data_IF_479196823668
#
_entry.id   IF_479196823668
#
_cell.length_a   1.000
_cell.length_b   1.000
_cell.length_c   1.000
_cell.angle_alpha   90.00
_cell.angle_beta   90.00
_cell.angle_gamma   90.00
#
_symmetry.space_group_name_H-M   'P 1'
#
loop_
_entity.id
_entity.type
_entity.pdbx_description
1 polymer ?
#
# COMPACT_ATOMS: atom_id res chain seq x y z
N UNK A 1 3.93 30.03 -16.82
CA UNK A 1 4.67 28.56 -15.95
C UNK A 1 3.37 27.80 -15.39
N UNK A 2 3.89 26.46 -16.63
CA UNK A 2 2.77 25.62 -16.82
C UNK A 2 2.35 24.92 -15.53
N UNK A 3 1.61 24.48 -15.27
CA UNK A 3 0.12 23.69 -13.91
C UNK A 3 0.10 22.27 -14.32
N UNK A 4 1.43 21.48 -14.81
CA UNK A 4 0.97 19.89 -15.39
C UNK A 4 0.43 19.39 -14.27
N UNK A 5 -1.10 19.22 -14.16
CA UNK A 5 -1.93 18.37 -13.21
C UNK A 5 -0.62 17.12 -12.71
N UNK A 6 -0.34 17.19 -11.77
CA UNK A 6 -0.12 15.86 -10.69
C UNK A 6 -1.08 14.86 -11.58
N UNK A 7 -0.54 13.16 -11.65
CA UNK A 7 -1.36 12.31 -11.74
C UNK A 7 -2.37 12.23 -10.61
N UNK A 8 -3.57 11.90 -11.03
CA UNK A 8 -4.62 12.63 -9.75
C UNK A 8 -4.81 11.23 -9.38
N UNK A 9 -4.31 10.66 -8.42
CA UNK A 9 -4.15 10.03 -7.83
C UNK A 9 -6.01 9.44 -6.91
N UNK A 10 -6.58 8.64 -7.98
CA UNK A 10 -8.09 8.82 -7.83
C UNK A 10 -8.63 7.61 -6.76
N UNK A 11 -7.92 7.00 -5.89
CA UNK A 11 -7.69 5.62 -5.02
C UNK A 11 -6.42 5.37 -4.57
N UNK A 12 -6.33 5.19 -2.95
CA UNK A 12 -5.27 4.33 -2.29
C UNK A 12 -6.54 3.38 -1.76
N UNK A 13 -5.32 1.80 -1.95
CA UNK A 13 -5.99 1.02 -1.24
C UNK A 13 -4.90 0.08 -0.54
N UNK A 14 -5.25 -0.80 0.44
CA UNK A 14 -4.23 -1.78 0.83
C UNK A 14 -5.18 -2.78 2.10
N UNK A 15 -3.97 -3.44 2.21
CA UNK A 15 -4.43 -4.24 2.99
C UNK A 15 -5.19 -4.53 4.69
N UNK A 16 -4.98 -3.17 5.18
CA UNK A 16 -5.35 -3.02 6.38
C UNK A 16 -4.09 -3.40 8.00
N UNK A 17 -3.59 -4.15 7.61
CA UNK A 17 -2.58 -4.46 8.49
C UNK A 17 -1.89 -3.10 8.87
N UNK A 18 -1.32 -3.39 10.20
CA UNK A 18 -0.42 -2.39 11.11
C UNK A 18 0.49 -1.80 10.08
N UNK A 19 1.08 -0.91 10.68
CA UNK A 19 2.12 0.03 9.86
C UNK A 19 1.98 0.20 8.49
N UNK A 20 2.40 -0.24 7.56
CA UNK A 20 2.30 0.39 6.25
C UNK A 20 1.43 0.55 5.49
N UNK A 21 0.30 -0.62 5.61
CA UNK A 21 -1.01 -0.68 5.09
C UNK A 21 -1.79 0.61 6.04
N UNK A 22 -1.95 0.69 7.21
CA UNK A 22 -2.69 1.89 7.71
C UNK A 22 -1.91 3.08 7.44
N UNK A 23 -1.15 3.19 7.37
CA UNK A 23 -0.24 4.59 6.79
C UNK A 23 -1.06 5.47 6.11
N UNK A 24 -0.73 3.80 4.93
CA UNK A 24 -0.97 4.48 3.16
C UNK A 24 -2.61 4.86 3.22
N UNK A 25 -3.50 4.15 4.21
CA UNK A 25 -4.66 3.98 4.57
C UNK A 25 -5.33 6.08 5.17
N UNK A 26 -4.33 5.77 6.27
CA UNK A 26 -4.66 7.25 7.07
C UNK A 26 -4.14 8.19 5.98
N UNK A 27 -3.25 8.23 5.06
CA UNK A 27 -2.80 9.40 4.56
C UNK A 27 -3.15 9.74 3.78
N UNK A 28 -4.37 8.90 2.71
CA UNK A 28 -5.39 8.53 1.90
C UNK A 28 -6.20 9.66 2.59
N UNK A 29 -6.86 9.13 3.83
CA UNK A 29 -8.12 9.77 4.48
C UNK A 29 -8.18 11.87 4.73
N UNK A 30 -6.41 11.80 4.95
CA UNK A 30 -6.26 12.56 5.37
C UNK A 30 -6.05 13.53 4.37
N UNK A 31 -5.67 12.94 2.89
CA UNK A 31 -5.83 13.75 1.86
C UNK A 31 -6.87 14.17 1.34
N UNK A 32 -8.38 13.44 1.60
CA UNK A 32 -9.24 13.59 1.20
C UNK A 32 -9.27 12.90 -0.29
N UNK A 33 -8.45 11.61 -0.82
CA UNK A 33 -8.22 10.67 -1.77
C UNK A 33 -9.20 9.64 -1.10
N UNK A 34 -10.15 9.20 -2.43
CA UNK A 34 -10.86 8.02 -2.04
C UNK A 34 -9.82 6.68 -1.59
N UNK A 35 -10.25 5.86 -0.50
CA UNK A 35 -9.56 4.83 0.01
C UNK A 35 -10.15 3.46 -0.06
N UNK A 36 -10.08 2.44 -0.18
CA UNK A 36 -10.49 1.07 0.26
C UNK A 36 -9.20 0.03 0.55
N UNK A 37 -9.82 -1.34 -0.36
CA UNK A 37 -9.02 -2.38 -0.21
C UNK A 37 -9.45 -3.95 0.74
N UNK A 38 -8.84 -4.94 0.38
CA UNK A 38 -9.02 -6.06 1.12
C UNK A 38 -8.65 -6.18 2.01
N UNK A 39 -9.66 -7.18 2.69
CA UNK A 39 -9.01 -7.92 3.87
C UNK A 39 -9.53 -9.53 4.04
N UNK A 40 -8.24 -10.05 4.80
CA UNK A 40 -9.47 -11.77 5.01
C UNK A 40 -10.01 -11.47 5.45
N UNK A 41 -10.93 -12.74 5.56
CA UNK A 41 -12.42 -12.80 6.18
C UNK A 41 -12.03 -12.57 7.66
N UNK A 42 -13.14 -12.20 8.32
CA UNK A 42 -12.99 -11.48 9.58
C UNK A 42 -11.98 -9.86 9.98
N UNK A 43 -12.04 -9.23 9.30
CA UNK A 43 -11.15 -8.57 9.48
C UNK A 43 -9.63 -8.11 10.02
N UNK A 44 -9.23 -9.54 10.31
CA UNK A 44 -8.03 -9.96 10.61
C UNK A 44 -6.74 -8.90 10.35
N UNK A 45 -5.80 -8.69 11.39
CA UNK A 45 -4.82 -7.48 11.55
C UNK A 45 -4.04 -8.29 12.37
N UNK A 46 -2.35 -7.85 12.67
CA UNK A 46 -1.66 -8.68 13.74
C UNK A 46 -2.34 -8.09 15.17
N UNK A 47 -3.23 -6.79 15.43
CA UNK A 47 -3.33 -6.77 16.67
C UNK A 47 -4.58 -6.92 16.88
N UNK A 48 -5.08 -7.79 16.33
CA UNK A 48 -6.68 -8.09 16.08
C UNK A 48 -7.80 -8.13 15.01
N UNK A 49 -8.48 -7.10 15.35
CA UNK A 49 -9.45 -6.85 14.33
C UNK A 49 -9.21 -5.14 13.53
N UNK A 50 -9.10 -5.36 12.39
CA UNK A 50 -8.92 -4.45 11.72
C UNK A 50 -10.20 -3.02 12.12
N UNK A 51 -9.92 -2.16 12.44
CA UNK A 51 -10.31 -1.05 13.06
C UNK A 51 -12.12 -0.16 12.35
N UNK A 52 -13.04 -0.24 12.45
CA UNK A 52 -14.25 -0.37 11.93
C UNK A 52 -14.33 1.38 11.27
N UNK A 53 -13.46 1.83 11.88
CA UNK A 53 -13.21 3.66 11.07
C UNK A 53 -13.15 3.60 9.58
N UNK A 54 -12.25 2.25 9.26
CA UNK A 54 -11.89 2.25 7.99
C UNK A 54 -12.80 1.32 7.33
N UNK A 55 -13.99 1.67 6.88
CA UNK A 55 -15.56 1.77 6.05
C UNK A 55 -15.47 1.25 5.12
N UNK A 56 -13.98 1.17 4.22
CA UNK A 56 -14.34 1.58 2.42
C UNK A 56 -13.68 0.05 2.41
N UNK A 57 -12.97 -0.85 3.53
CA UNK A 57 -12.42 -2.32 3.15
C UNK A 57 -13.48 -2.90 3.26
N UNK A 58 -13.37 -3.78 2.68
CA UNK A 58 -14.13 -4.86 1.87
C UNK A 58 -13.28 -6.68 1.96
N UNK A 59 -13.93 -7.62 2.80
CA UNK A 59 -13.86 -8.51 3.62
C UNK A 59 -13.91 -9.32 1.95
N UNK A 60 -12.43 -10.61 1.64
CA UNK A 60 -12.87 -11.47 0.96
C UNK A 60 -13.70 -12.28 1.24
N UNK A 61 -14.42 -13.13 1.02
CA UNK A 61 -15.32 -14.82 0.90
C UNK A 61 -14.50 -15.73 1.63
N UNK A 62 -13.33 -16.02 1.45
CA UNK A 62 -12.34 -17.03 1.72
C UNK A 62 -10.97 -16.48 1.70
N UNK A 63 -10.23 -17.42 2.07
CA UNK A 63 -8.30 -16.71 2.07
C UNK A 63 -8.03 -16.25 3.61
N UNK A 64 -6.40 -16.06 3.76
CA UNK A 64 -6.17 -15.50 4.30
C UNK A 64 -5.23 -14.01 3.79
N UNK A 65 -3.69 -13.88 4.90
CA UNK A 65 -2.87 -12.82 4.37
C UNK A 65 -2.51 -12.82 2.40
N UNK A 66 -2.23 -14.26 2.06
CA UNK A 66 -1.90 -14.30 0.52
C UNK A 66 -3.16 -13.50 -0.46
N UNK A 67 -4.09 -13.78 0.18
CA UNK A 67 -5.28 -14.09 -1.24
C UNK A 67 -5.44 -12.06 -1.02
N UNK A 68 -5.57 -12.06 0.18
CA UNK A 68 -5.55 -10.62 0.32
C UNK A 68 -4.64 -9.81 -0.15
N UNK A 69 -3.46 -10.42 0.02
CA UNK A 69 -2.23 -9.51 -0.80
C UNK A 69 -2.59 -9.48 -2.28
N UNK A 70 -2.76 -10.35 -2.78
CA UNK A 70 -3.18 -10.85 -4.61
C UNK A 70 -4.03 -10.31 -5.05
N UNK A 71 -5.13 -10.03 -4.48
CA UNK A 71 -6.23 -9.09 -4.99
C UNK A 71 -5.67 -7.56 -4.63
N UNK A 72 -4.97 -7.15 -3.69
CA UNK A 72 -5.47 -5.44 -4.00
C UNK A 72 -3.76 -5.34 -4.80
N UNK A 73 -3.14 -6.21 -4.95
CA UNK A 73 -2.39 -6.08 -6.35
C UNK A 73 -3.21 -6.35 -7.74
N UNK A 74 -3.51 -6.93 -7.67
CA UNK A 74 -4.81 -7.57 -9.06
C UNK A 74 -5.54 -6.26 -9.12
N UNK A 75 -6.03 -5.46 -8.31
CA UNK A 75 -7.11 -4.02 -8.17
C UNK A 75 -6.30 -3.11 -8.19
N UNK A 76 -5.24 -2.90 -7.92
CA UNK A 76 -4.42 -1.58 -8.48
C UNK A 76 -3.95 -1.71 -10.11
N UNK A 77 -3.47 -0.24 -9.96
CA UNK A 77 -3.28 -0.11 -10.80
C UNK A 77 -1.36 0.22 -10.98
N UNK A 78 -0.61 0.00 -10.30
CA UNK A 78 0.59 -0.35 -9.10
C UNK A 78 0.58 -0.59 -7.98
N UNK A 79 1.62 -0.46 -7.41
CA UNK A 79 1.83 -1.11 -5.95
C UNK A 79 3.16 -0.47 -5.61
N UNK A 80 3.22 0.68 -4.46
CA UNK A 80 4.31 0.95 -3.66
C UNK A 80 4.39 -0.45 -2.27
N UNK A 81 5.58 -0.66 -2.17
CA UNK A 81 5.66 -1.34 -1.10
C UNK A 81 7.03 -0.49 -0.48
N UNK A 82 6.72 -0.03 0.74
CA UNK A 82 7.75 0.40 2.15
C UNK A 82 8.25 -0.57 2.67
N UNK A 83 9.72 -0.75 2.99
CA UNK A 83 10.18 -1.21 4.09
C UNK A 83 11.67 -0.34 4.97
N UNK A 84 12.21 -0.83 5.91
CA UNK A 84 13.40 -0.50 6.44
C UNK A 84 14.28 -1.79 6.28
N UNK A 85 15.09 -1.62 5.14
CA UNK A 85 15.96 -2.96 4.28
C UNK A 85 15.39 -3.28 3.27
N UNK A 86 15.86 -4.20 2.92
CA UNK A 86 15.33 -5.77 1.88
C UNK A 86 13.98 -6.30 1.85
N UNK A 87 13.18 -6.27 0.92
CA UNK A 87 11.93 -6.59 1.30
C UNK A 87 11.96 -8.54 1.69
N UNK A 88 11.24 -8.61 2.48
CA UNK A 88 11.23 -10.21 3.19
C UNK A 88 9.87 -10.20 3.73
N UNK A 89 8.86 -11.99 3.47
CA UNK A 89 8.03 -12.21 4.21
C UNK A 89 7.21 -11.48 3.06
N UNK A 90 5.54 -11.22 3.61
CA UNK A 90 4.85 -10.48 3.14
C UNK A 90 5.39 -9.42 2.20
N UNK A 91 5.79 -8.18 2.60
CA UNK A 91 6.50 -7.55 1.35
C UNK A 91 7.04 -8.49 -0.09
N UNK A 92 7.43 -8.91 0.58
CA UNK A 92 8.40 -9.79 -1.16
C UNK A 92 7.30 -10.57 -1.59
N UNK A 93 6.50 -11.26 -1.10
CA UNK A 93 5.36 -12.01 -1.33
C UNK A 93 4.62 -10.91 -2.85
N UNK A 94 4.25 -9.67 -1.99
CA UNK A 94 3.57 -8.38 -2.23
C UNK A 94 4.44 -8.46 -3.91
N UNK A 95 5.55 -8.38 -3.87
CA UNK A 95 6.53 -7.68 -4.97
C UNK A 95 6.23 -8.83 -6.08
N UNK A 96 6.51 -10.09 -5.68
CA UNK A 96 6.04 -11.43 -6.56
C UNK A 96 4.77 -11.46 -7.06
N UNK A 97 3.87 -11.69 -6.05
CA UNK A 97 2.63 -10.98 -6.69
C UNK A 97 2.52 -9.95 -8.01
N UNK A 98 2.98 -8.64 -8.03
CA UNK A 98 3.16 -7.97 -9.19
C UNK A 98 3.71 -8.39 -9.95
N UNK A 99 4.73 -8.64 -9.80
CA UNK A 99 5.33 -9.66 -10.83
C UNK A 99 4.40 -10.71 -11.91
N UNK A 100 4.26 -11.39 -10.95
CA UNK A 100 3.15 -12.55 -11.70
C UNK A 100 1.90 -11.99 -12.43
N UNK A 101 1.43 -11.17 -11.83
CA UNK A 101 -0.02 -10.24 -12.79
C UNK A 101 0.56 -9.10 -13.13
N UNK A 102 1.87 -8.86 -14.01
CA UNK A 102 2.31 -7.74 -14.77
C UNK A 102 1.63 -6.56 -14.31
N UNK A 103 2.00 -6.23 -12.98
CA UNK A 103 1.42 -5.00 -12.66
C UNK A 103 3.01 -4.21 -12.16
N UNK A 104 2.53 -2.84 -12.66
CA UNK A 104 4.32 -2.35 -12.27
C UNK A 104 4.05 -2.09 -10.53
N UNK A 105 5.42 -2.04 -9.90
CA UNK A 105 5.36 -1.70 -8.87
C UNK A 105 6.92 -1.12 -8.06
N UNK A 106 6.84 -0.62 -7.24
CA UNK A 106 8.33 0.05 -6.95
C UNK A 106 8.20 -0.04 -5.12
N UNK A 107 10.01 -0.50 -4.82
CA UNK A 107 9.91 -0.39 -3.84
C UNK A 107 10.97 0.60 -3.01
N UNK A 108 10.72 0.75 -1.75
CA UNK A 108 10.92 2.32 -1.34
C UNK A 108 11.68 1.68 0.05
N UNK A 109 13.03 1.47 0.11
CA UNK A 109 13.53 1.54 1.06
C UNK A 109 13.77 2.69 1.88
N UNK A 110 13.28 2.71 3.38
CA UNK A 110 12.85 4.04 3.69
C UNK A 110 14.60 4.39 4.41
N UNK A 111 15.82 3.42 4.62
CA UNK A 111 16.66 3.11 5.16
C UNK A 111 17.52 3.88 4.29
N UNK A 112 17.72 4.34 2.86
CA UNK A 112 18.31 3.95 1.82
C UNK A 112 18.23 5.49 0.84
N UNK A 113 16.86 5.79 0.86
CA UNK A 113 15.89 6.89 -0.11
C UNK A 113 16.62 8.24 0.68
N UNK A 114 17.04 9.39 -0.45
CA UNK A 114 17.21 10.36 -0.07
C UNK A 114 15.44 11.04 -0.08
N UNK A 115 15.38 11.02 -1.20
CA UNK A 115 14.25 11.73 -1.72
C UNK A 115 12.76 11.01 -2.09
N UNK A 116 12.42 10.47 -1.17
CA UNK A 116 10.94 9.31 -1.66
C UNK A 116 9.99 9.89 -2.43
N UNK A 117 9.81 11.47 -2.53
CA UNK A 117 8.24 11.68 -2.61
C UNK A 117 8.61 12.19 -4.25
N UNK A 118 9.69 13.09 -4.51
CA UNK A 118 9.92 12.52 -5.81
C UNK A 118 10.08 11.45 -6.57
N UNK A 119 10.83 10.43 -5.82
CA UNK A 119 10.97 8.91 -6.66
C UNK A 119 9.28 8.33 -7.00
N UNK A 120 8.61 8.35 -6.09
CA UNK A 120 7.43 7.89 -6.23
C UNK A 120 6.23 9.06 -7.12
N UNK A 121 6.55 10.20 -6.86
CA UNK A 121 6.12 11.23 -8.06
C UNK A 121 6.18 10.53 -9.62
N UNK A 122 7.07 10.95 -9.72
CA UNK A 122 7.77 10.19 -11.09
C UNK A 122 7.34 9.17 -11.59
N UNK A 123 7.56 7.89 -10.67
CA UNK A 123 7.11 6.49 -10.78
C UNK A 123 4.99 6.16 -11.02
N UNK A 124 5.05 7.45 -10.03
CA UNK A 124 2.96 7.01 -10.55
C UNK A 124 2.88 7.61 -11.83
N UNK A 125 3.42 8.76 -11.88
CA UNK A 125 3.13 9.41 -13.76
C UNK A 125 3.57 8.80 -14.79
N UNK A 126 4.61 8.12 -14.50
CA UNK A 126 5.32 7.04 -15.44
C UNK A 126 4.45 6.27 -16.01
N UNK A 127 3.88 5.66 -14.87
CA UNK A 127 2.89 4.42 -15.28
C UNK A 127 1.52 4.79 -15.04
N UNK A 128 1.41 5.86 -14.94
CA UNK A 128 -0.01 6.41 -15.15
C UNK A 128 -0.77 5.84 -14.01
N UNK A 129 -0.45 5.59 -12.75
CA UNK A 129 -1.35 5.18 -11.85
C UNK A 129 -2.34 5.70 -11.13
N UNK A 130 -3.86 5.07 -10.90
CA UNK A 130 -4.48 6.34 -10.46
C UNK A 130 -5.43 5.46 -9.31
N UNK A 131 -5.23 4.09 -9.23
CA UNK A 131 -5.56 3.39 -8.61
C UNK A 131 -4.20 2.53 -7.67
N UNK A 132 -3.44 3.37 -6.58
CA UNK A 132 -2.26 2.70 -6.04
C UNK A 132 -2.90 1.99 -4.76
N UNK A 133 -1.67 0.66 -4.85
CA UNK A 133 -1.90 -0.28 -3.13
C UNK A 133 -0.79 0.43 -2.54
N UNK A 134 -0.85 0.33 -1.79
CA UNK A 134 0.15 0.44 -0.79
C UNK A 134 0.10 -0.53 0.43
N UNK A 135 1.36 -1.28 -0.10
CA UNK A 135 1.73 -2.61 0.90
C UNK A 135 3.28 -2.01 1.89
N UNK A 136 3.55 -2.88 2.83
CA UNK A 136 5.05 -2.91 3.35
C UNK A 136 4.90 -3.87 4.74
N UNK A 137 5.84 -3.40 5.30
CA UNK A 137 6.01 -4.37 6.84
C UNK A 137 5.27 -3.94 7.69
N UNK A 138 4.35 -5.11 8.69
CA UNK A 138 3.87 -4.62 9.93
C UNK A 138 4.42 -4.23 10.96
N UNK A 139 4.05 -3.29 11.78
CA UNK A 139 4.67 -2.39 12.96
C UNK A 139 5.54 -3.40 13.64
N UNK A 140 4.81 -4.76 13.88
CA UNK A 140 5.78 -5.66 14.74
C UNK A 140 7.07 -6.02 14.30
N UNK A 141 7.27 -6.02 13.15
CA UNK A 141 8.29 -6.64 12.27
C UNK A 141 9.14 -5.47 11.95
N UNK A 142 8.68 -3.96 11.93
CA UNK A 142 9.46 -2.79 11.29
C UNK A 142 8.96 -1.90 12.18
N UNK A 143 8.98 -2.04 13.52
CA UNK A 143 8.40 -0.78 14.20
C UNK A 143 9.13 0.82 14.33
N UNK A 144 8.04 2.07 13.64
CA UNK A 144 8.42 3.15 13.47
C UNK A 144 7.63 3.11 11.66
N UNK A 145 7.12 2.25 11.17
CA UNK A 145 7.17 2.29 9.80
C UNK A 145 5.87 3.02 9.20
N UNK A 146 4.87 2.42 10.56
CA UNK A 146 3.64 3.56 10.44
C UNK A 146 3.90 4.68 10.18
N UNK A 147 5.11 5.61 10.70
CA UNK A 147 5.24 6.80 11.18
C UNK A 147 6.05 7.45 9.70
N UNK A 148 6.81 6.77 9.54
CA UNK A 148 7.71 6.91 8.15
C UNK A 148 7.29 6.87 6.82
N UNK A 149 5.71 6.09 6.94
CA UNK A 149 4.84 6.11 5.54
C UNK A 149 4.12 7.29 5.28
N UNK A 150 3.62 7.49 6.60
CA UNK A 150 2.80 8.87 6.70
C UNK A 150 3.13 9.95 6.35
N UNK A 151 4.08 10.46 5.78
CA UNK A 151 4.58 11.61 5.02
C UNK A 151 3.61 12.56 4.03
#
# INVERSE_FOLDING_TARGET
MNMMRMASLKKIISGGQTGADRAGLDAAMDAGIEYGGWLPKGRKAEDGIVPARYTKLQELSRGGYPKRTEQNVIDSDGTIIFTFGRLTGGSDLTRQLAEKHGRPWLHIDLTRIADPVTEIQDWLRTNKIKVLNIAGSRESKSPGIYRAVRF
#
